data_IF_327637289453
#
_entry.id   IF_327637289453
#
_cell.length_a   1.000
_cell.length_b   1.000
_cell.length_c   1.000
_cell.angle_alpha   90.00
_cell.angle_beta   90.00
_cell.angle_gamma   90.00
#
_symmetry.space_group_name_H-M   'P 1'
#
loop_
_entity.id
_entity.type
_entity.pdbx_description
1 polymer ?
#
# COMPACT_ATOMS: atom_id res chain seq x y z
N UNK A 1 -21.15 -34.53 16.72
CA UNK A 1 -20.28 -33.59 15.70
C UNK A 1 -20.45 -32.96 15.10
N UNK A 2 -20.52 -31.86 16.07
CA UNK A 2 -20.88 -30.39 15.85
C UNK A 2 -19.67 -29.21 16.25
N UNK A 3 -17.89 -29.85 16.20
CA UNK A 3 -16.97 -29.24 16.67
C UNK A 3 -15.95 -29.01 15.45
N UNK A 4 -16.29 -29.60 14.13
CA UNK A 4 -15.06 -29.27 13.24
C UNK A 4 -15.75 -28.08 12.69
N UNK A 5 -16.47 -27.33 12.35
CA UNK A 5 -16.90 -26.38 11.31
C UNK A 5 -16.73 -25.32 12.50
N UNK A 6 -16.78 -25.22 13.54
CA UNK A 6 -15.81 -24.11 14.25
C UNK A 6 -14.36 -24.08 14.97
N UNK A 7 -14.30 -25.07 14.69
CA UNK A 7 -12.44 -24.97 14.79
C UNK A 7 -11.78 -24.60 13.38
N UNK A 8 -12.33 -24.76 11.96
CA UNK A 8 -12.04 -24.23 10.86
C UNK A 8 -12.29 -22.53 10.65
N UNK A 9 -13.29 -21.78 11.05
CA UNK A 9 -13.83 -20.92 11.47
C UNK A 9 -12.90 -20.01 12.21
N UNK A 10 -12.72 -20.53 13.46
CA UNK A 10 -11.74 -19.87 14.20
C UNK A 10 -10.27 -19.78 13.98
N UNK A 11 -9.87 -20.56 13.39
CA UNK A 11 -8.31 -20.81 12.67
C UNK A 11 -8.11 -20.02 11.64
N UNK A 12 -9.34 -19.76 10.65
CA UNK A 12 -9.00 -18.89 9.42
C UNK A 12 -9.26 -17.51 10.11
N UNK A 13 -10.17 -16.97 11.45
CA UNK A 13 -9.86 -15.71 12.14
C UNK A 13 -8.76 -15.25 12.34
N UNK A 14 -7.90 -16.84 13.12
CA UNK A 14 -7.01 -16.11 13.83
C UNK A 14 -5.59 -15.71 12.32
N UNK A 15 -5.80 -16.95 11.60
CA UNK A 15 -4.98 -16.57 10.56
C UNK A 15 -5.22 -14.98 9.61
N UNK A 16 -6.11 -14.61 9.73
CA UNK A 16 -6.21 -13.38 9.40
C UNK A 16 -5.86 -12.03 10.11
N UNK A 17 -5.73 -12.20 11.38
CA UNK A 17 -5.41 -10.98 12.13
C UNK A 17 -3.89 -11.21 12.61
N UNK A 18 -3.14 -12.49 12.21
CA UNK A 18 -1.79 -12.66 12.33
C UNK A 18 -1.14 -11.88 10.67
N UNK A 19 -2.07 -11.58 9.60
CA UNK A 19 -1.40 -11.26 8.54
C UNK A 19 -1.65 -9.63 8.24
N UNK A 20 -2.48 -9.37 8.96
CA UNK A 20 -3.07 -8.18 8.96
C UNK A 20 -1.57 -6.93 9.60
N UNK A 21 -1.53 -7.68 10.88
CA UNK A 21 -0.31 -7.11 11.83
C UNK A 21 1.21 -7.32 10.87
N UNK A 22 1.46 -7.87 10.28
CA UNK A 22 2.88 -8.46 10.15
C UNK A 22 2.50 -7.48 8.58
N UNK A 23 1.30 -7.31 7.48
CA UNK A 23 1.13 -6.36 6.21
C UNK A 23 1.52 -4.89 7.05
N UNK A 24 0.92 -4.34 8.10
CA UNK A 24 1.38 -2.99 8.42
C UNK A 24 2.35 -3.02 9.39
N UNK A 25 3.12 -4.27 9.65
CA UNK A 25 4.84 -3.51 10.33
C UNK A 25 5.74 -3.55 8.81
N UNK A 26 5.58 -4.26 8.13
CA UNK A 26 6.11 -3.98 6.84
C UNK A 26 5.67 -3.10 5.94
N UNK A 27 4.60 -2.07 5.87
CA UNK A 27 4.34 -1.26 5.16
C UNK A 27 5.14 -0.25 6.54
N UNK A 28 5.44 0.04 7.20
CA UNK A 28 5.90 0.79 7.87
C UNK A 28 7.61 0.83 8.21
N UNK A 29 8.36 -0.58 7.63
CA UNK A 29 9.22 -0.93 7.45
C UNK A 29 9.80 -0.49 6.15
N UNK A 30 9.19 -0.52 5.29
CA UNK A 30 9.14 -0.42 3.72
C UNK A 30 9.74 1.12 3.82
N UNK A 31 9.62 2.27 4.15
CA UNK A 31 9.68 3.36 4.71
C UNK A 31 9.63 4.79 3.72
N UNK A 32 8.67 4.05 2.68
CA UNK A 32 7.76 4.58 1.59
C UNK A 32 6.82 6.07 1.90
N UNK A 33 6.36 5.87 3.19
CA UNK A 33 5.50 6.37 3.99
C UNK A 33 6.31 7.56 4.22
N UNK A 34 7.39 7.79 4.78
CA UNK A 34 8.66 9.11 5.09
C UNK A 34 8.45 9.84 3.77
N UNK A 35 8.42 9.41 2.96
CA UNK A 35 8.52 10.10 1.58
C UNK A 35 6.88 10.84 0.89
N UNK A 36 6.26 9.73 1.72
CA UNK A 36 5.02 10.57 0.87
C UNK A 36 4.04 10.39 -0.55
N UNK A 37 5.02 9.25 -0.43
CA UNK A 37 4.56 8.42 -1.71
C UNK A 37 3.96 7.32 -1.24
N UNK A 38 2.37 6.96 -2.41
CA UNK A 38 2.07 6.13 -2.37
C UNK A 38 2.19 4.84 -3.01
N UNK A 39 1.83 3.75 -2.21
CA UNK A 39 2.55 2.37 -2.76
C UNK A 39 2.67 2.01 -4.02
N UNK A 40 1.21 1.91 -4.73
CA UNK A 40 1.36 1.94 -6.39
C UNK A 40 2.42 2.73 -6.76
N UNK A 41 3.29 3.38 -6.29
CA UNK A 41 4.18 4.40 -6.90
C UNK A 41 5.78 3.83 -6.97
N UNK A 42 6.23 2.96 -5.76
CA UNK A 42 7.13 2.37 -5.59
C UNK A 42 7.25 1.08 -7.01
N UNK A 43 6.55 0.39 -7.21
CA UNK A 43 7.09 -0.41 -8.75
C UNK A 43 7.89 -0.53 -9.29
N UNK A 44 8.94 -1.50 -9.90
CA UNK A 44 9.91 -0.91 -10.84
C UNK A 44 8.69 -0.95 -12.05
N UNK A 45 9.08 0.26 -13.15
CA UNK A 45 8.80 0.30 -14.27
C UNK A 45 8.70 -1.02 -15.45
N UNK A 46 8.43 -1.94 -15.54
CA UNK A 46 8.10 -3.10 -16.32
C UNK A 46 6.95 -3.21 -17.42
N UNK A 47 7.18 -3.81 -18.48
CA UNK A 47 6.39 -3.73 -19.45
C UNK A 47 4.32 -3.15 -19.18
N UNK A 48 4.36 -3.89 -18.32
CA UNK A 48 3.14 -4.40 -17.92
C UNK A 48 2.54 -3.15 -16.97
N UNK A 49 3.65 -2.27 -15.97
CA UNK A 49 3.06 -1.45 -15.36
C UNK A 49 3.16 -0.34 -16.08
N UNK A 50 4.09 0.52 -17.29
CA UNK A 50 3.81 0.71 -18.18
C UNK A 50 2.50 1.25 -19.11
N UNK A 51 1.96 0.01 -18.81
CA UNK A 51 0.87 0.22 -20.02
C UNK A 51 -0.04 0.30 -18.85
N UNK A 52 -0.53 -0.63 -17.46
CA UNK A 52 -1.29 0.29 -16.71
C UNK A 52 -1.17 1.99 -16.65
N UNK A 53 0.15 2.27 -16.57
CA UNK A 53 0.20 3.91 -16.56
C UNK A 53 -0.15 4.38 -17.52
N UNK A 54 -0.04 3.97 -18.80
CA UNK A 54 -1.00 4.75 -19.73
C UNK A 54 -2.13 4.53 -19.71
N UNK A 55 -3.22 3.96 -19.02
CA UNK A 55 -4.17 3.75 -18.90
C UNK A 55 -5.10 4.14 -18.10
N UNK A 56 -4.13 4.81 -17.11
CA UNK A 56 -4.79 6.09 -15.95
C UNK A 56 -5.35 7.24 -16.60
N UNK A 57 -6.53 7.73 -16.04
CA UNK A 57 -6.76 8.88 -16.24
C UNK A 57 -6.03 9.98 -15.68
N UNK A 58 -6.31 11.10 -16.37
CA UNK A 58 -5.18 12.48 -16.14
C UNK A 58 -5.00 13.09 -14.76
N UNK A 59 -5.95 13.04 -14.45
CA UNK A 59 -6.09 13.77 -12.84
C UNK A 59 -5.26 12.50 -12.18
N UNK A 60 -5.44 11.32 -11.58
CA UNK A 60 -4.38 10.30 -11.34
C UNK A 60 -2.79 10.08 -11.41
N UNK A 61 -3.14 10.19 -12.82
CA UNK A 61 -1.36 10.67 -13.68
C UNK A 61 -0.48 11.75 -12.86
N UNK A 62 -1.42 12.67 -12.93
CA UNK A 62 -0.80 14.08 -12.26
C UNK A 62 -0.43 13.96 -10.83
N UNK A 63 -1.45 13.35 -10.21
CA UNK A 63 -0.93 13.46 -8.98
C UNK A 63 0.28 12.53 -8.37
N UNK A 64 0.21 11.21 -9.23
CA UNK A 64 1.18 9.96 -9.28
C UNK A 64 2.84 10.88 -9.72
N UNK A 65 2.71 11.55 -10.63
CA UNK A 65 4.22 12.49 -11.28
C UNK A 65 4.44 13.65 -10.29
N UNK A 66 3.23 14.51 -9.49
CA UNK A 66 3.10 15.10 -7.96
C UNK A 66 4.03 14.58 -6.79
N UNK A 67 3.75 13.52 -6.52
CA UNK A 67 3.91 12.74 -5.42
C UNK A 67 5.32 11.98 -5.26
N UNK A 68 5.72 11.45 -6.99
CA UNK A 68 7.08 11.01 -7.37
C UNK A 68 8.21 11.95 -7.24
N UNK A 69 7.96 13.36 -7.67
CA UNK A 69 8.75 14.65 -7.61
C UNK A 69 9.01 15.23 -6.21
N UNK A 70 7.68 14.81 -5.39
CA UNK A 70 8.04 15.25 -4.18
C UNK A 70 9.01 14.82 -3.40
N UNK A 71 8.90 13.03 -3.68
CA UNK A 71 9.66 12.08 -3.05
C UNK A 71 11.27 12.23 -3.32
N UNK A 72 11.76 13.00 -4.43
CA UNK A 72 12.59 12.78 -4.79
C UNK A 72 13.86 14.19 -3.95
N UNK A 73 12.92 15.42 -3.44
CA UNK A 73 13.16 16.55 -3.40
C UNK A 73 13.48 16.80 -2.28
N UNK A 74 12.50 15.85 -1.17
CA UNK A 74 12.51 16.13 0.74
C UNK A 74 12.11 14.93 0.92
N UNK A 75 12.80 14.83 2.24
CA UNK A 75 12.17 13.75 3.25
C UNK A 75 11.21 14.56 4.52
N UNK A 76 9.90 14.03 4.11
CA UNK A 76 8.78 14.83 4.96
C UNK A 76 8.84 14.68 6.73
N UNK A 77 8.16 15.93 6.92
CA UNK A 77 8.00 15.95 8.65
C UNK A 77 6.89 14.16 9.11
N UNK A 78 7.31 13.88 10.60
CA UNK A 78 6.38 12.73 10.70
C UNK A 78 5.03 12.84 10.89
N UNK A 79 4.74 13.93 11.21
CA UNK A 79 2.98 14.17 11.50
C UNK A 79 2.88 13.96 9.71
N UNK A 80 3.43 14.25 9.12
CA UNK A 80 2.52 14.08 7.37
C UNK A 80 2.92 12.80 6.71
N UNK A 81 3.62 11.83 7.24
CA UNK A 81 3.66 10.58 6.57
C UNK A 81 2.40 9.62 6.56
N UNK A 82 2.11 9.12 5.28
CA UNK A 82 0.84 8.67 5.05
C UNK A 82 0.87 7.10 5.64
N UNK A 83 -0.66 7.39 6.73
CA UNK A 83 -0.42 5.94 7.69
C UNK A 83 -0.96 4.92 6.40
N UNK A 84 -1.27 3.94 7.25
CA UNK A 84 -1.54 2.32 6.25
C UNK A 84 -2.88 2.32 6.28
N UNK A 85 -3.43 2.90 7.16
CA UNK A 85 -5.15 2.25 7.17
C UNK A 85 -6.02 3.73 5.81
N UNK A 86 -4.77 4.73 5.37
CA UNK A 86 -5.49 5.68 4.32
C UNK A 86 -4.76 5.70 2.77
N UNK A 87 -3.58 4.64 3.28
CA UNK A 87 -2.70 4.37 1.35
C UNK A 87 -4.42 3.43 0.87
N UNK A 88 -5.00 4.36 0.01
CA UNK A 88 -5.95 3.18 -0.80
C UNK A 88 -5.67 2.99 -1.74
N UNK A 89 -5.21 1.56 -2.63
CA UNK A 89 -4.62 1.27 -3.24
C UNK A 89 -5.51 1.85 -4.21
N UNK A 90 -4.90 1.95 -5.51
CA UNK A 90 -5.63 2.94 -6.76
C UNK A 90 -6.79 2.35 -7.33
N UNK A 91 -7.70 2.37 -7.89
CA UNK A 91 -9.19 1.21 -8.14
C UNK A 91 -8.64 0.67 -9.57
#
# INVERSE_FOLDING_TARGET
MKNWLLWQADCCCSIKQVAGWFSKWYYNAAGFNKLGSVRDDTPYETEGVQEAVRRLPEDLYNDRMFQIKKALVQILSKEQWTEYEEDKSLP
#
